data_IF_017403917334
#
_entry.id   IF_017403917334
#
_cell.length_a   1.000
_cell.length_b   1.000
_cell.length_c   1.000
_cell.angle_alpha   90.00
_cell.angle_beta   90.00
_cell.angle_gamma   90.00
#
_symmetry.space_group_name_H-M   'P 1'
#
loop_
_entity.id
_entity.type
_entity.pdbx_description
1 polymer ?
2 non-polymer ?
3 non-polymer ?
4 water ?
#
# COMPACT_ATOMS: atom_id res chain seq x y z
N UNK A 1 -15.85 5.66 -9.01
CA UNK A 1 -14.56 5.53 -9.73
C UNK A 1 -13.61 4.65 -8.90
N UNK A 2 -13.65 4.78 -7.58
CA UNK A 2 -12.75 4.00 -6.69
C UNK A 2 -13.43 2.71 -6.21
N UNK A 3 -14.70 2.51 -6.54
CA UNK A 3 -15.56 1.62 -5.72
C UNK A 3 -15.15 0.16 -5.81
N UNK A 4 -14.56 -0.33 -6.89
CA UNK A 4 -14.17 -1.75 -6.92
C UNK A 4 -12.99 -2.05 -5.98
N UNK A 5 -12.26 -1.01 -5.55
CA UNK A 5 -11.15 -1.18 -4.60
C UNK A 5 -11.66 -1.29 -3.16
N UNK A 6 -12.89 -0.89 -2.88
CA UNK A 6 -13.34 -0.78 -1.49
C UNK A 6 -13.56 -2.15 -0.89
N UNK A 7 -13.23 -2.30 0.37
CA UNK A 7 -13.48 -3.50 1.12
C UNK A 7 -12.27 -3.94 1.92
N UNK A 8 -12.33 -5.19 2.36
CA UNK A 8 -11.29 -5.79 3.19
C UNK A 8 -10.56 -6.83 2.33
N UNK A 9 -9.24 -6.75 2.35
CA UNK A 9 -8.36 -7.51 1.47
C UNK A 9 -7.29 -8.18 2.31
N UNK A 10 -6.93 -9.41 1.95
CA UNK A 10 -5.89 -10.14 2.68
C UNK A 10 -4.77 -10.54 1.76
N UNK A 11 -3.55 -10.43 2.27
CA UNK A 11 -2.38 -10.77 1.45
C UNK A 11 -2.34 -12.27 1.19
N UNK A 12 -2.19 -12.65 -0.08
CA UNK A 12 -2.10 -14.07 -0.46
C UNK A 12 -0.89 -14.40 -1.32
N UNK A 13 -0.11 -13.42 -1.79
CA UNK A 13 1.11 -13.68 -2.57
C UNK A 13 2.03 -12.48 -2.42
N UNK A 14 3.35 -12.67 -2.29
CA UNK A 14 4.29 -11.53 -2.23
C UNK A 14 5.58 -11.90 -2.97
N UNK A 15 6.00 -10.99 -3.84
CA UNK A 15 7.23 -11.14 -4.62
C UNK A 15 8.10 -9.91 -4.44
N UNK A 16 9.33 -10.13 -4.01
CA UNK A 16 10.38 -9.10 -3.93
C UNK A 16 10.10 -8.04 -2.85
N UNK A 17 9.31 -8.36 -1.83
CA UNK A 17 9.09 -7.36 -0.77
C UNK A 17 10.38 -7.09 0.00
N UNK A 18 11.21 -8.11 0.20
CA UNK A 18 12.48 -7.85 0.88
C UNK A 18 13.31 -6.86 0.07
N UNK A 19 13.38 -7.03 -1.25
CA UNK A 19 14.14 -6.08 -2.07
C UNK A 19 13.62 -4.66 -1.85
N UNK A 20 12.31 -4.50 -1.88
CA UNK A 20 11.70 -3.18 -1.73
C UNK A 20 12.04 -2.58 -0.35
N UNK A 21 11.81 -3.35 0.70
CA UNK A 21 12.13 -2.86 2.05
C UNK A 21 13.61 -2.52 2.17
N UNK A 22 14.48 -3.37 1.63
CA UNK A 22 15.93 -3.13 1.74
C UNK A 22 16.26 -1.82 1.02
N UNK A 23 15.69 -1.59 -0.14
CA UNK A 23 15.93 -0.36 -0.91
C UNK A 23 15.56 0.89 -0.08
N UNK A 24 14.49 0.79 0.70
CA UNK A 24 14.04 1.87 1.60
C UNK A 24 14.91 1.97 2.85
N UNK A 25 15.86 1.07 3.09
CA UNK A 25 16.73 1.12 4.28
C UNK A 25 16.10 0.48 5.50
N UNK A 26 15.11 -0.37 5.34
CA UNK A 26 14.53 -1.10 6.47
C UNK A 26 15.56 -2.13 6.97
N UNK A 27 15.75 -2.18 8.29
CA UNK A 27 16.73 -3.10 8.90
C UNK A 27 16.37 -4.55 8.77
N UNK A 28 17.37 -5.41 8.92
CA UNK A 28 17.18 -6.85 8.63
C UNK A 28 16.13 -7.47 9.53
N UNK A 29 16.05 -7.10 10.80
CA UNK A 29 15.13 -7.75 11.75
C UNK A 29 13.68 -7.41 11.36
N UNK A 30 13.45 -6.17 10.99
CA UNK A 30 12.11 -5.74 10.54
C UNK A 30 11.77 -6.46 9.23
N UNK A 31 12.70 -6.52 8.29
CA UNK A 31 12.42 -7.21 7.02
C UNK A 31 12.06 -8.66 7.29
N UNK A 32 12.76 -9.25 8.25
CA UNK A 32 12.55 -10.66 8.58
C UNK A 32 11.10 -10.88 9.07
N UNK A 33 10.60 -10.09 10.01
CA UNK A 33 9.22 -10.21 10.51
C UNK A 33 8.24 -9.93 9.37
N UNK A 34 8.48 -8.85 8.63
CA UNK A 34 7.55 -8.44 7.57
C UNK A 34 7.44 -9.49 6.47
N UNK A 35 8.49 -10.27 6.24
CA UNK A 35 8.47 -11.33 5.20
C UNK A 35 7.52 -12.45 5.56
N UNK A 36 7.13 -12.56 6.82
CA UNK A 36 6.25 -13.62 7.31
C UNK A 36 4.87 -13.07 7.69
N UNK A 37 4.63 -11.77 7.68
CA UNK A 37 3.29 -11.28 8.00
C UNK A 37 2.43 -11.25 6.73
N UNK A 38 1.13 -11.32 6.97
CA UNK A 38 0.12 -11.25 5.90
C UNK A 38 -0.89 -10.18 6.30
N UNK A 39 -0.65 -8.94 5.93
CA UNK A 39 -1.54 -7.90 6.37
C UNK A 39 -2.94 -8.02 5.76
N UNK A 40 -3.84 -7.34 6.46
CA UNK A 40 -5.18 -7.03 5.98
C UNK A 40 -5.21 -5.57 5.61
N UNK A 41 -5.68 -5.24 4.41
CA UNK A 41 -5.85 -3.85 3.99
C UNK A 41 -7.35 -3.60 3.86
N UNK A 42 -7.79 -2.51 4.48
CA UNK A 42 -9.20 -2.11 4.46
C UNK A 42 -9.27 -0.76 3.77
N UNK A 43 -10.08 -0.66 2.73
CA UNK A 43 -10.23 0.60 1.97
C UNK A 43 -11.70 0.96 2.07
N UNK A 44 -11.98 2.15 2.61
CA UNK A 44 -13.36 2.62 2.80
C UNK A 44 -13.48 4.04 2.28
N UNK A 45 -14.67 4.44 1.84
CA UNK A 45 -14.89 5.85 1.50
C UNK A 45 -16.07 6.39 2.28
N UNK A 46 -16.00 7.69 2.45
CA UNK A 46 -17.11 8.49 3.00
C UNK A 46 -17.09 9.78 2.20
N UNK A 47 -18.01 9.89 1.24
CA UNK A 47 -17.95 11.00 0.29
C UNK A 47 -16.61 10.97 -0.44
N UNK A 48 -15.94 12.11 -0.47
CA UNK A 48 -14.67 12.27 -1.19
C UNK A 48 -13.49 11.78 -0.37
N UNK A 49 -13.70 11.31 0.85
CA UNK A 49 -12.56 10.93 1.71
C UNK A 49 -12.41 9.41 1.71
N UNK A 50 -11.21 8.96 1.40
CA UNK A 50 -10.90 7.54 1.48
C UNK A 50 -10.06 7.34 2.73
N UNK A 51 -10.24 6.18 3.33
CA UNK A 51 -9.42 5.75 4.46
C UNK A 51 -8.87 4.37 4.13
N UNK A 52 -7.57 4.22 4.26
CA UNK A 52 -6.86 2.97 3.94
C UNK A 52 -6.13 2.54 5.19
N UNK A 53 -6.56 1.40 5.74
CA UNK A 53 -5.97 0.80 6.94
C UNK A 53 -5.14 -0.39 6.50
N UNK A 54 -4.01 -0.59 7.16
CA UNK A 54 -3.20 -1.81 6.98
C UNK A 54 -2.96 -2.39 8.37
N UNK A 55 -3.40 -3.62 8.59
CA UNK A 55 -3.36 -4.26 9.91
C UNK A 55 -2.55 -5.53 9.83
N UNK A 56 -1.74 -5.78 10.84
CA UNK A 56 -1.04 -7.07 10.91
C UNK A 56 -0.67 -7.34 12.35
N UNK A 57 -0.04 -8.48 12.57
CA UNK A 57 0.53 -8.80 13.87
C UNK A 57 1.77 -7.97 14.20
N UNK A 58 2.31 -7.26 13.24
CA UNK A 58 3.57 -6.51 13.42
C UNK A 58 3.35 -5.02 13.46
N UNK A 59 2.70 -4.47 12.45
CA UNK A 59 2.55 -3.02 12.29
C UNK A 59 1.13 -2.76 11.90
N UNK A 60 0.64 -1.60 12.28
CA UNK A 60 -0.63 -1.09 11.77
C UNK A 60 -0.38 0.31 11.25
N UNK A 61 -1.10 0.67 10.21
CA UNK A 61 -1.13 2.03 9.69
C UNK A 61 -2.55 2.36 9.38
N UNK A 62 -2.79 3.74 9.24
CA UNK A 62 -4.04 4.25 8.70
C UNK A 62 -3.75 5.61 8.09
N UNK A 63 -4.28 5.83 6.89
CA UNK A 63 -4.24 7.12 6.21
C UNK A 63 -5.65 7.48 5.75
N UNK A 64 -5.95 8.76 5.76
CA UNK A 64 -7.15 9.31 5.11
C UNK A 64 -6.73 10.39 4.14
N UNK A 65 -7.41 10.44 3.01
CA UNK A 65 -7.03 11.38 1.95
C UNK A 65 -8.20 11.59 1.02
N UNK A 66 -8.16 12.73 0.31
CA UNK A 66 -8.98 12.94 -0.91
C UNK A 66 -8.13 12.64 -2.12
N UNK A 67 -8.70 12.01 -3.14
CA UNK A 67 -7.94 11.80 -4.37
C UNK A 67 -7.50 13.15 -4.89
N UNK A 68 -6.23 13.19 -5.32
CA UNK A 68 -5.68 14.35 -5.99
C UNK A 68 -5.32 15.49 -5.08
N UNK A 69 -5.32 15.28 -3.76
CA UNK A 69 -4.96 16.33 -2.79
C UNK A 69 -3.81 15.80 -1.94
N UNK A 70 -2.70 16.51 -1.91
CA UNK A 70 -1.53 16.08 -1.15
C UNK A 70 -1.85 15.98 0.34
N UNK A 71 -1.22 15.03 1.00
CA UNK A 71 -1.37 14.84 2.45
C UNK A 71 -0.02 14.43 3.03
N UNK A 72 0.17 14.76 4.30
CA UNK A 72 1.33 14.26 5.04
C UNK A 72 1.07 12.83 5.51
N UNK A 73 2.12 12.01 5.47
CA UNK A 73 2.02 10.60 5.85
C UNK A 73 3.28 10.22 6.60
N UNK A 74 3.11 9.38 7.61
CA UNK A 74 4.25 8.74 8.30
C UNK A 74 4.10 7.25 8.06
N UNK A 75 5.03 6.67 7.30
CA UNK A 75 4.87 5.30 6.81
C UNK A 75 5.16 4.27 7.91
N UNK A 76 4.89 3.01 7.59
CA UNK A 76 5.10 1.92 8.55
C UNK A 76 6.56 1.85 9.00
N UNK A 77 7.48 2.19 8.12
CA UNK A 77 8.92 2.23 8.39
C UNK A 77 9.39 3.63 8.83
N UNK A 78 8.47 4.49 9.23
CA UNK A 78 8.76 5.78 9.88
C UNK A 78 9.36 6.82 8.95
N UNK A 79 9.10 6.74 7.66
CA UNK A 79 9.43 7.88 6.77
C UNK A 79 8.32 8.92 6.85
N UNK A 80 8.70 10.18 6.93
CA UNK A 80 7.76 11.30 6.89
C UNK A 80 7.75 11.82 5.46
N UNK A 81 6.63 11.57 4.78
CA UNK A 81 6.55 11.77 3.32
C UNK A 81 5.40 12.71 2.98
N UNK A 82 5.48 13.24 1.78
CA UNK A 82 4.39 14.00 1.16
C UNK A 82 3.75 13.07 0.15
N UNK A 83 2.46 12.85 0.26
CA UNK A 83 1.77 11.81 -0.50
C UNK A 83 0.64 12.37 -1.32
N UNK A 84 0.34 11.69 -2.41
CA UNK A 84 -0.87 11.98 -3.20
C UNK A 84 -1.33 10.66 -3.80
N UNK A 85 -2.63 10.48 -3.83
CA UNK A 85 -3.26 9.28 -4.41
C UNK A 85 -4.20 9.74 -5.51
N UNK A 86 -4.13 9.10 -6.67
CA UNK A 86 -4.94 9.44 -7.82
C UNK A 86 -5.44 8.15 -8.46
N UNK A 87 -6.41 8.27 -9.34
CA UNK A 87 -6.77 7.20 -10.27
C UNK A 87 -6.14 7.49 -11.63
N UNK A 88 -5.51 6.47 -12.19
CA UNK A 88 -4.74 6.63 -13.43
C UNK A 88 -4.92 5.34 -14.20
N UNK A 89 -5.64 5.37 -15.31
CA UNK A 89 -5.86 4.13 -16.06
C UNK A 89 -6.65 3.11 -15.26
N UNK A 90 -7.48 3.57 -14.35
CA UNK A 90 -8.27 2.67 -13.49
C UNK A 90 -7.47 2.12 -12.31
N UNK A 91 -6.21 2.49 -12.17
CA UNK A 91 -5.35 2.05 -11.07
C UNK A 91 -5.32 3.14 -10.01
N UNK A 92 -5.21 2.70 -8.77
CA UNK A 92 -5.11 3.62 -7.66
C UNK A 92 -3.61 3.86 -7.41
N UNK A 93 -3.06 5.05 -7.75
CA UNK A 93 -1.62 5.31 -7.73
C UNK A 93 -1.33 6.21 -6.53
N UNK A 94 -0.51 5.70 -5.61
CA UNK A 94 -0.07 6.43 -4.41
C UNK A 94 1.42 6.76 -4.60
N UNK A 95 1.73 8.05 -4.64
CA UNK A 95 3.10 8.54 -4.79
C UNK A 95 3.53 9.15 -3.47
N UNK A 96 4.67 8.73 -2.94
CA UNK A 96 5.27 9.30 -1.73
C UNK A 96 6.60 9.97 -2.11
N UNK A 97 6.82 11.16 -1.55
CA UNK A 97 8.04 11.99 -1.80
C UNK A 97 8.67 12.36 -0.47
N UNK A 98 9.97 12.21 -0.37
CA UNK A 98 10.69 12.64 0.85
C UNK A 98 12.17 12.73 0.49
N UNK A 99 12.85 13.73 1.00
CA UNK A 99 14.32 13.85 0.79
C UNK A 99 14.71 13.79 -0.69
N UNK A 100 13.85 14.23 -1.60
CA UNK A 100 14.09 14.14 -3.04
C UNK A 100 13.88 12.74 -3.63
N UNK A 101 13.60 11.75 -2.80
CA UNK A 101 13.29 10.36 -3.15
C UNK A 101 11.81 10.26 -3.48
N UNK A 102 11.46 9.19 -4.19
CA UNK A 102 10.06 8.86 -4.44
C UNK A 102 9.87 7.37 -4.38
N UNK A 103 8.67 6.95 -4.03
CA UNK A 103 8.23 5.57 -4.23
C UNK A 103 6.79 5.60 -4.67
N UNK A 104 6.41 4.63 -5.49
CA UNK A 104 5.03 4.49 -5.93
C UNK A 104 4.46 3.16 -5.44
N UNK A 105 3.19 3.23 -5.07
CA UNK A 105 2.39 2.09 -4.62
C UNK A 105 1.17 2.08 -5.53
N UNK A 106 1.14 1.15 -6.47
CA UNK A 106 0.11 1.14 -7.52
C UNK A 106 -0.80 -0.05 -7.28
N UNK A 107 -2.10 0.19 -7.20
CA UNK A 107 -3.08 -0.88 -6.99
C UNK A 107 -3.94 -1.02 -8.23
N UNK A 108 -4.18 -2.26 -8.60
CA UNK A 108 -5.10 -2.53 -9.69
C UNK A 108 -5.85 -3.80 -9.39
N UNK A 109 -6.90 -3.91 -10.13
CA UNK A 109 -7.75 -5.11 -10.01
C UNK A 109 -7.54 -5.96 -11.25
N UNK A 110 -7.17 -7.21 -11.03
CA UNK A 110 -6.97 -8.20 -12.13
C UNK A 110 -7.72 -9.47 -11.73
N UNK A 111 -8.78 -9.80 -12.46
CA UNK A 111 -9.59 -11.02 -12.18
C UNK A 111 -10.07 -11.02 -10.71
N UNK A 112 -10.52 -9.87 -10.21
CA UNK A 112 -11.06 -9.78 -8.84
C UNK A 112 -10.00 -9.69 -7.74
N UNK A 113 -8.72 -9.82 -8.08
CA UNK A 113 -7.65 -9.72 -7.07
C UNK A 113 -7.07 -8.32 -7.15
N UNK A 114 -6.59 -7.86 -6.01
CA UNK A 114 -5.97 -6.54 -5.89
C UNK A 114 -4.45 -6.74 -5.95
N UNK A 115 -3.83 -6.21 -7.01
CA UNK A 115 -2.38 -6.33 -7.22
C UNK A 115 -1.76 -4.99 -6.85
N UNK A 116 -0.87 -5.04 -5.87
CA UNK A 116 -0.13 -3.88 -5.37
C UNK A 116 1.30 -3.98 -5.88
N UNK A 117 1.73 -3.00 -6.67
CA UNK A 117 3.09 -2.95 -7.18
C UNK A 117 3.80 -1.79 -6.48
N UNK A 118 4.90 -2.12 -5.84
CA UNK A 118 5.68 -1.19 -5.02
C UNK A 118 7.02 -0.97 -5.73
N UNK A 119 7.37 0.27 -6.06
CA UNK A 119 8.63 0.55 -6.77
C UNK A 119 9.42 1.58 -5.98
N UNK A 120 10.67 1.30 -5.69
CA UNK A 120 11.61 2.28 -5.12
C UNK A 120 12.98 1.96 -5.68
N UNK A 121 13.69 2.97 -6.16
CA UNK A 121 14.96 2.67 -6.82
C UNK A 121 14.72 1.77 -8.00
N UNK A 122 15.44 0.67 -8.06
CA UNK A 122 15.21 -0.32 -9.10
C UNK A 122 14.33 -1.46 -8.60
N UNK A 123 14.00 -1.51 -7.31
CA UNK A 123 13.26 -2.62 -6.71
C UNK A 123 11.78 -2.52 -7.10
N UNK A 124 11.24 -3.65 -7.52
CA UNK A 124 9.82 -3.75 -7.91
C UNK A 124 9.24 -4.98 -7.20
N UNK A 125 8.29 -4.71 -6.32
CA UNK A 125 7.61 -5.74 -5.52
C UNK A 125 6.16 -5.84 -5.98
N UNK A 126 5.66 -7.06 -6.07
CA UNK A 126 4.26 -7.31 -6.40
C UNK A 126 3.61 -8.10 -5.28
N UNK A 127 2.55 -7.55 -4.71
CA UNK A 127 1.81 -8.21 -3.65
C UNK A 127 0.37 -8.36 -4.08
N UNK A 128 -0.15 -9.54 -3.86
CA UNK A 128 -1.51 -9.87 -4.30
C UNK A 128 -2.40 -10.02 -3.08
N UNK A 129 -3.55 -9.35 -3.14
CA UNK A 129 -4.57 -9.37 -2.06
C UNK A 129 -5.86 -9.98 -2.61
N UNK A 130 -6.53 -10.75 -1.82
CA UNK A 130 -7.86 -11.30 -2.16
C UNK A 130 -8.90 -10.74 -1.22
N UNK A 131 -10.07 -10.51 -1.77
CA UNK A 131 -11.13 -9.82 -1.06
C UNK A 131 -11.76 -10.80 -0.06
N UNK A 132 -11.91 -10.29 1.16
CA UNK A 132 -12.71 -10.88 2.27
C UNK A 132 -14.20 -10.53 2.12
N UNK A 133 -15.05 -11.52 2.35
CA UNK A 133 -16.52 -11.37 2.27
C UNK A 133 -17.01 -10.51 3.43
#
# INVERSE_FOLDING_TARGET
>A
MVDAFLGTWKLVDSKNFDDYMKSLGVGFATRQVASMTKPTTIIEKNGDILTLKTHSTFKNTEISFKLGVEFDETTADDRKVKSIVTLDGGKLVHLQKWDGQETTLVRELIDGKLILTLTHGTAVCTRTYEKEA
#
